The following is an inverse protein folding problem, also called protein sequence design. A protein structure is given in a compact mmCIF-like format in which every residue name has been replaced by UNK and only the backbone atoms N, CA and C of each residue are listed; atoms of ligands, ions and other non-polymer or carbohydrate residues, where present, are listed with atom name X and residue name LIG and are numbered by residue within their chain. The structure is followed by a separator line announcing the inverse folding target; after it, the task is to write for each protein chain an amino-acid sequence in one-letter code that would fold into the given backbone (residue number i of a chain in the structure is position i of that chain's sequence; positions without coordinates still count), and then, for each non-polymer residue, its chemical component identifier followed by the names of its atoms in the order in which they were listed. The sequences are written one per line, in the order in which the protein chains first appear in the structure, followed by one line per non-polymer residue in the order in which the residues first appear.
data_IF_013072281470
#
_entry.id   IF_013072281470
#
_cell.length_a   1.000
_cell.length_b   1.000
_cell.length_c   1.000
_cell.angle_alpha   90.00
_cell.angle_beta   90.00
_cell.angle_gamma   90.00
#
_symmetry.space_group_name_H-M   'P 1'
#
loop_
_entity.id
_entity.type
_entity.pdbx_description
1 polymer ?
#
# COMPACT_ATOMS: atom_id res chain seq x y z
N UNK A 1 20.54 -2.00 13.67
CA UNK A 1 19.88 -1.30 12.33
C UNK A 1 18.24 -1.02 13.09
N UNK A 2 18.03 0.11 13.59
CA UNK A 2 16.84 0.77 13.80
C UNK A 2 15.93 0.76 12.79
N UNK A 3 14.47 0.16 13.26
CA UNK A 3 13.29 -0.04 12.49
C UNK A 3 12.28 0.56 13.00
N UNK A 4 11.20 1.32 11.79
CA UNK A 4 10.09 2.06 12.56
C UNK A 4 9.04 0.88 11.84
N UNK A 5 7.89 0.61 13.20
CA UNK A 5 7.38 -0.55 12.28
C UNK A 5 5.91 0.24 13.13
N UNK A 6 4.76 -0.53 12.57
CA UNK A 6 3.71 -0.35 12.97
C UNK A 6 2.60 -1.48 13.53
N UNK A 7 2.32 -1.91 14.57
CA UNK A 7 0.67 -2.57 15.13
C UNK A 7 -0.60 -1.76 14.72
N UNK A 8 -1.23 -2.74 13.87
CA UNK A 8 -2.35 -1.84 13.69
C UNK A 8 -3.78 -2.64 14.41
N UNK A 9 -4.77 -1.78 14.97
CA UNK A 9 -5.59 -2.90 16.02
C UNK A 9 -7.19 -2.29 15.51
N UNK A 10 -7.78 -2.97 15.50
CA UNK A 10 -8.93 -2.47 15.02
C UNK A 10 -9.64 -2.24 16.34
N UNK A 11 -10.44 -1.54 16.59
CA UNK A 11 -11.42 -1.22 17.89
C UNK A 11 -12.53 -0.32 17.53
N UNK A 12 -13.70 -0.44 18.15
CA UNK A 12 -14.96 0.25 18.29
C UNK A 12 -14.99 1.44 18.39
N UNK A 13 -15.76 2.53 18.49
CA UNK A 13 -16.09 3.87 18.87
C UNK A 13 -16.12 3.87 20.30
N UNK A 14 -15.77 5.04 20.91
CA UNK A 14 -16.24 5.42 21.82
C UNK A 14 -16.75 6.97 21.93
N UNK A 15 -17.61 7.60 22.48
CA UNK A 15 -17.93 8.61 22.72
C UNK A 15 -16.98 9.91 22.88
N UNK A 16 -16.12 9.72 23.70
CA UNK A 16 -14.70 10.73 24.13
C UNK A 16 -13.64 10.61 22.66
N UNK A 17 -13.70 9.18 22.25
CA UNK A 17 -12.56 8.84 20.71
C UNK A 17 -13.33 10.35 19.88
N UNK A 18 -14.69 9.41 19.72
CA UNK A 18 -15.73 10.21 18.26
C UNK A 18 -15.59 11.75 18.55
N UNK A 19 -15.43 12.41 20.08
CA UNK A 19 -15.68 13.79 19.98
C UNK A 19 -14.64 14.55 20.37
N UNK A 20 -13.35 13.80 20.07
CA UNK A 20 -11.77 14.14 20.17
C UNK A 20 -11.51 14.41 19.21
N UNK A 21 -12.00 13.37 17.75
CA UNK A 21 -11.53 12.99 16.44
C UNK A 21 -12.41 13.72 15.99
N UNK A 22 -13.64 14.63 16.43
CA UNK A 22 -14.63 15.26 15.90
C UNK A 22 -14.05 16.97 15.99
N UNK A 23 -13.57 17.18 17.31
CA UNK A 23 -12.67 18.09 17.03
C UNK A 23 -11.34 18.54 16.62
N UNK A 24 -10.82 17.49 16.72
CA UNK A 24 -9.42 17.48 15.54
C UNK A 24 -10.39 18.05 14.39
N UNK A 25 -11.28 17.09 13.67
CA UNK A 25 -11.94 18.02 12.76
C UNK A 25 -12.00 19.81 12.23
N UNK A 26 -13.08 19.82 13.14
CA UNK A 26 -12.90 21.46 13.68
C UNK A 26 -11.71 22.28 13.58
N UNK A 27 -10.12 21.72 14.57
CA UNK A 27 -9.41 22.81 14.14
C UNK A 27 -8.94 22.26 12.81
N UNK A 28 -8.88 21.43 12.15
CA UNK A 28 -8.41 21.45 11.09
C UNK A 28 -9.32 22.14 9.96
N UNK A 29 -10.78 22.21 9.89
CA UNK A 29 -11.30 23.51 9.09
C UNK A 29 -11.03 24.96 9.71
N UNK A 30 -10.89 24.97 10.83
CA UNK A 30 -10.45 26.41 11.24
C UNK A 30 -9.12 26.79 11.17
N UNK A 31 -8.14 25.65 11.12
CA UNK A 31 -6.95 26.62 10.52
C UNK A 31 -6.54 26.71 9.16
N UNK A 32 -6.95 25.55 8.36
CA UNK A 32 -7.54 25.67 6.99
C UNK A 32 -8.03 26.88 6.31
N UNK A 33 -8.90 27.95 7.08
CA UNK A 33 -9.71 28.75 6.53
C UNK A 33 -8.72 29.79 6.22
N UNK A 34 -7.96 30.48 7.26
CA UNK A 34 -6.75 31.27 6.83
C UNK A 34 -5.71 31.25 5.90
N UNK A 35 -5.58 30.07 6.03
CA UNK A 35 -4.71 29.54 4.53
C UNK A 35 -5.12 29.09 3.10
N UNK A 36 -6.35 29.20 3.20
CA UNK A 36 -7.22 29.33 1.88
C UNK A 36 -7.69 30.50 1.51
N UNK A 37 -8.06 31.33 2.29
CA UNK A 37 -8.48 33.02 1.86
C UNK A 37 -7.40 33.41 1.33
N UNK A 38 -5.75 33.45 2.09
CA UNK A 38 -4.69 33.85 1.54
C UNK A 38 -4.50 33.58 -0.20
N UNK A 39 -4.69 31.89 -0.50
CA UNK A 39 -4.36 31.45 -1.44
C UNK A 39 -5.43 31.86 -2.39
N UNK A 40 -6.37 32.12 -2.00
CA UNK A 40 -7.26 32.30 -3.41
C UNK A 40 -7.57 33.85 -3.29
N UNK A 41 -7.18 34.84 -2.50
CA UNK A 41 -6.82 35.93 -2.41
C UNK A 41 -5.64 36.12 -3.60
N UNK A 42 -4.52 35.45 -3.50
CA UNK A 42 -3.12 35.43 -4.53
C UNK A 42 -3.74 34.95 -5.84
N UNK A 43 -4.59 33.84 -6.16
CA UNK A 43 -5.13 33.43 -7.25
C UNK A 43 -5.66 34.27 -7.74
N UNK A 44 -6.87 35.13 -7.81
CA UNK A 44 -8.13 35.82 -7.71
C UNK A 44 -7.46 37.33 -8.10
N UNK A 45 -6.33 37.63 -7.76
CA UNK A 45 -6.26 39.39 -7.39
C UNK A 45 -4.56 39.23 -7.99
N UNK A 46 -4.04 38.58 -8.78
CA UNK A 46 -2.57 38.58 -9.08
C UNK A 46 -2.07 40.25 -8.81
N UNK A 47 -2.85 41.23 -9.40
CA UNK A 47 -1.80 42.93 -9.41
C UNK A 47 -1.62 42.73 -7.99
N UNK A 48 -2.59 42.66 -7.22
CA UNK A 48 -2.27 42.63 -5.62
C UNK A 48 -1.01 42.44 -5.22
N UNK A 49 -0.55 42.96 -3.59
CA UNK A 49 0.17 42.15 -3.09
C UNK A 49 -0.27 40.67 -2.54
N UNK A 50 0.99 39.86 -2.73
CA UNK A 50 0.74 38.58 -2.53
C UNK A 50 0.67 38.41 -0.91
N UNK A 51 -0.49 37.84 -0.65
CA UNK A 51 -0.66 37.66 1.17
C UNK A 51 -0.02 36.64 1.31
N UNK A 52 0.99 36.71 2.97
CA UNK A 52 1.71 34.80 2.99
C UNK A 52 0.09 34.21 3.64
N UNK A 53 0.30 32.78 2.83
CA UNK A 53 -0.22 31.84 3.43
C UNK A 53 0.66 31.48 5.12
N UNK A 54 0.08 31.30 5.82
CA UNK A 54 0.33 30.88 7.10
C UNK A 54 0.92 29.54 7.37
N UNK A 55 1.99 29.63 7.80
CA UNK A 55 2.87 28.08 8.08
C UNK A 55 2.41 27.35 9.75
N UNK A 56 2.92 26.35 9.50
CA UNK A 56 2.90 26.15 11.12
C UNK A 56 3.04 26.41 12.32
N UNK A 57 3.93 27.53 12.25
CA UNK A 57 4.53 28.40 13.55
C UNK A 57 3.35 29.43 14.26
N UNK A 58 2.50 29.93 12.81
CA UNK A 58 1.82 30.70 12.55
C UNK A 58 0.42 30.51 12.94
N UNK A 59 -0.04 29.42 12.57
CA UNK A 59 -1.01 28.72 13.27
C UNK A 59 -0.90 27.95 14.56
N UNK A 60 -0.03 27.57 14.85
CA UNK A 60 0.44 27.25 16.11
C UNK A 60 -0.17 27.79 17.25
N UNK A 61 0.81 29.60 17.26
CA UNK A 61 0.75 30.91 17.80
C UNK A 61 -1.02 31.29 17.73
N UNK A 62 -1.20 31.75 16.57
CA UNK A 62 -2.97 31.86 16.35
C UNK A 62 -3.85 30.70 17.07
N UNK A 63 -3.72 29.62 16.72
CA UNK A 63 -5.02 28.42 17.14
C UNK A 63 -5.02 28.16 18.88
N UNK A 64 -3.89 28.93 19.10
CA UNK A 64 -3.59 28.63 20.69
C UNK A 64 -4.88 28.64 21.76
N UNK A 65 -5.85 30.21 21.39
CA UNK A 65 -7.11 30.39 22.06
C UNK A 65 -8.34 29.61 21.30
N UNK A 66 -8.30 28.66 20.44
CA UNK A 66 -9.39 28.12 20.06
C UNK A 66 -9.67 27.57 21.11
N UNK A 67 -11.38 26.97 21.07
CA UNK A 67 -11.62 25.95 21.96
C UNK A 67 -11.87 24.49 21.03
N UNK A 68 -11.32 24.38 19.99
CA UNK A 68 -11.38 23.40 18.92
C UNK A 68 -9.53 22.86 19.41
N UNK A 69 -8.64 23.94 18.97
CA UNK A 69 -7.65 23.49 19.99
C UNK A 69 -7.22 23.26 21.82
N UNK A 70 -7.97 24.06 22.52
CA UNK A 70 -8.10 23.64 23.68
C UNK A 70 -9.03 22.43 24.46
N UNK A 71 -10.09 21.99 23.07
CA UNK A 71 -10.41 20.35 23.46
C UNK A 71 -9.86 19.33 23.11
N UNK A 72 -8.46 19.47 22.27
CA UNK A 72 -7.61 18.65 22.45
C UNK A 72 -6.25 18.52 23.60
N UNK A 73 -5.85 17.51 23.58
CA UNK A 73 -4.48 17.93 24.21
C UNK A 73 -3.61 18.74 23.74
N UNK A 74 -2.48 19.31 23.58
CA UNK A 74 -1.61 20.35 22.95
C UNK A 74 -0.70 19.75 22.06
N UNK A 75 -0.40 19.23 22.31
CA UNK A 75 0.79 17.68 21.47
C UNK A 75 -0.07 17.50 20.28
N UNK A 76 -1.27 16.91 20.32
CA UNK A 76 -2.23 16.46 19.38
C UNK A 76 -3.05 17.65 18.26
N UNK A 77 -3.58 18.87 19.15
CA UNK A 77 -3.50 19.85 18.38
C UNK A 77 -2.11 20.22 17.07
N UNK A 78 -0.94 20.31 17.75
CA UNK A 78 0.17 20.85 17.21
C UNK A 78 0.40 19.62 15.87
N UNK A 79 0.16 18.21 16.23
CA UNK A 79 0.50 17.42 15.45
C UNK A 79 -0.61 17.69 14.27
N UNK A 80 -1.90 17.64 14.12
CA UNK A 80 -2.37 18.42 13.38
C UNK A 80 -2.32 19.59 12.23
N UNK A 81 -1.89 20.16 12.93
CA UNK A 81 -1.41 21.62 12.36
C UNK A 81 -0.10 21.21 11.62
N UNK A 82 0.71 20.01 12.41
CA UNK A 82 1.78 19.79 11.23
C UNK A 82 1.62 19.33 10.05
N UNK A 83 0.33 18.13 10.16
CA UNK A 83 -0.05 17.47 8.67
C UNK A 83 -0.41 18.68 8.12
N UNK A 84 -1.63 19.23 8.09
CA UNK A 84 -1.84 20.31 7.69
C UNK A 84 -0.84 21.49 6.61
N UNK A 85 0.50 21.74 7.57
CA UNK A 85 1.17 22.43 6.94
C UNK A 85 2.03 21.72 5.52
N UNK A 86 2.46 20.31 6.51
CA UNK A 86 2.47 19.36 5.36
C UNK A 86 1.73 18.96 4.19
N UNK A 87 0.76 19.15 3.93
CA UNK A 87 -0.34 18.74 3.12
C UNK A 87 -0.05 19.83 1.95
N UNK A 88 -0.33 21.33 2.66
CA UNK A 88 -0.08 22.57 1.92
C UNK A 88 1.60 22.24 1.00
N UNK A 89 2.91 21.89 1.45
CA UNK A 89 3.64 21.87 1.04
C UNK A 89 3.92 20.57 0.17
N UNK A 90 3.01 19.55 0.10
CA UNK A 90 2.73 18.38 -0.75
C UNK A 90 2.22 18.97 -1.84
N UNK A 91 0.92 19.82 -1.91
CA UNK A 91 0.53 20.24 -2.65
C UNK A 91 1.36 21.13 -3.71
N UNK A 92 1.93 21.61 -3.07
CA UNK A 92 2.97 23.13 -4.04
C UNK A 92 3.52 21.82 -5.06
N UNK A 93 4.38 20.83 -3.47
CA UNK A 93 5.56 19.93 -4.67
C UNK A 93 4.61 19.30 -5.65
N UNK A 94 3.79 18.86 -5.82
CA UNK A 94 2.86 18.14 -6.47
C UNK A 94 2.44 19.13 -7.83
N UNK A 95 2.55 20.19 -7.95
CA UNK A 95 2.22 21.65 -8.99
C UNK A 95 3.50 21.74 -9.39
N UNK A 96 4.25 21.51 -8.80
CA UNK A 96 6.02 21.43 -9.39
C UNK A 96 5.80 21.10 -10.48
N UNK A 97 5.70 19.32 -9.82
CA UNK A 97 5.75 18.35 -10.66
C UNK A 97 4.77 18.34 -11.72
N UNK A 98 3.98 18.69 -11.58
CA UNK A 98 2.66 18.59 -12.69
C UNK A 98 3.15 19.48 -14.05
N UNK A 99 3.27 20.72 -13.75
CA UNK A 99 4.14 21.54 -14.88
C UNK A 99 5.04 20.97 -15.67
N UNK A 100 6.18 20.08 -14.81
CA UNK A 100 7.11 19.53 -15.58
C UNK A 100 6.33 17.93 -16.64
N UNK A 101 5.93 17.48 -15.63
CA UNK A 101 5.35 15.89 -16.20
C UNK A 101 3.57 15.98 -15.98
N UNK A 102 3.00 16.66 -17.08
CA UNK A 102 1.09 16.33 -16.51
C UNK A 102 0.48 15.23 -16.84
N UNK A 103 1.46 13.85 -17.55
CA UNK A 103 0.98 12.82 -18.55
C UNK A 103 1.04 11.64 -16.52
N UNK A 104 2.07 11.83 -15.71
CA UNK A 104 2.10 11.52 -14.37
C UNK A 104 1.04 11.53 -13.43
N UNK A 105 -0.04 12.58 -13.67
CA UNK A 105 -1.01 12.96 -13.19
C UNK A 105 -2.67 12.66 -13.65
N UNK A 106 -3.40 11.97 -12.83
CA UNK A 106 -4.88 11.63 -13.35
C UNK A 106 -5.47 13.10 -13.78
N UNK A 107 -5.10 14.33 -13.42
CA UNK A 107 -5.90 15.51 -13.44
C UNK A 107 -4.67 16.27 -12.21
N UNK A 108 -5.03 18.10 -12.89
CA UNK A 108 -4.40 19.23 -11.80
C UNK A 108 -4.62 18.46 -10.58
N UNK A 109 -3.53 18.85 -9.27
CA UNK A 109 -3.54 18.57 -8.20
C UNK A 109 -4.29 19.60 -7.32
N UNK A 110 -5.11 19.21 -6.88
CA UNK A 110 -5.95 20.60 -5.94
C UNK A 110 -5.25 21.19 -4.29
N UNK A 111 -5.72 21.74 -3.82
CA UNK A 111 -5.60 22.60 -2.99
C UNK A 111 -5.91 21.62 -1.75
N UNK A 112 -5.07 21.55 -0.82
CA UNK A 112 -6.06 20.63 0.95
C UNK A 112 -7.74 21.04 0.76
N UNK A 113 -8.40 20.57 1.34
CA UNK A 113 -9.79 20.41 1.05
C UNK A 113 -10.77 20.53 2.84
N UNK A 114 -11.65 21.32 2.97
CA UNK A 114 -12.69 21.15 4.14
C UNK A 114 -13.12 19.93 4.32
N UNK A 115 -13.00 19.25 5.69
CA UNK A 115 -13.48 18.23 6.36
C UNK A 115 -14.81 18.07 6.26
N UNK A 116 -15.96 17.25 6.21
CA UNK A 116 -17.11 17.17 6.03
C UNK A 116 -17.46 18.29 7.58
N UNK A 117 -18.50 18.65 7.76
CA UNK A 117 -19.07 18.86 9.12
C UNK A 117 -19.50 17.86 9.86
N UNK A 118 -20.51 16.70 9.81
CA UNK A 118 -20.00 15.88 10.09
C UNK A 118 -19.30 14.67 10.67
N UNK A 119 -18.13 14.75 9.40
CA UNK A 119 -16.47 13.98 9.85
C UNK A 119 -15.64 14.22 10.65
N UNK A 120 -14.78 13.31 10.76
CA UNK A 120 -13.87 13.08 11.98
C UNK A 120 -12.42 13.28 11.22
N UNK A 121 -11.34 13.74 12.12
CA UNK A 121 -10.08 13.35 11.27
C UNK A 121 -9.25 12.44 12.58
N UNK A 122 -8.18 12.21 11.65
CA UNK A 122 -7.30 11.12 12.65
C UNK A 122 -6.72 12.15 13.90
N UNK A 123 -6.42 11.28 14.81
CA UNK A 123 -6.12 11.99 16.21
C UNK A 123 -4.70 11.05 16.46
N UNK A 124 -3.75 11.93 16.47
CA UNK A 124 -2.30 11.67 16.95
C UNK A 124 -1.84 12.07 18.03
N UNK A 125 -1.78 10.87 19.49
CA UNK A 125 -0.58 11.41 20.54
C UNK A 125 0.79 11.04 20.11
N UNK A 126 1.27 11.96 20.71
CA UNK A 126 2.94 11.76 20.92
C UNK A 126 3.48 10.73 21.94
N UNK A 127 4.71 10.12 21.98
CA UNK A 127 5.14 8.82 22.56
C UNK A 127 4.95 9.81 24.19
N UNK A 128 5.12 11.23 24.60
CA UNK A 128 4.70 11.84 25.56
C UNK A 128 3.62 11.43 26.20
N UNK A 129 2.80 11.19 25.81
CA UNK A 129 1.08 11.09 26.33
C UNK A 129 0.60 9.91 25.83
N UNK A 130 1.37 8.69 25.94
CA UNK A 130 1.41 7.31 25.95
C UNK A 130 1.86 6.63 26.51
N UNK A 131 1.27 5.35 27.22
CA UNK A 131 2.41 4.13 27.81
C UNK A 131 1.85 3.32 28.05
N UNK A 132 2.75 2.30 27.61
CA UNK A 132 2.35 0.61 27.24
C UNK A 132 2.84 0.07 29.02
N UNK A 133 1.83 -0.59 29.22
CA UNK A 133 1.79 -1.12 30.77
C UNK A 133 1.04 -2.49 30.62
N UNK A 134 1.69 -3.55 31.23
CA UNK A 134 1.35 -4.85 31.39
C UNK A 134 0.46 -5.28 30.05
N UNK A 135 0.74 -5.48 28.64
CA UNK A 135 0.55 -5.43 27.78
C UNK A 135 -0.96 -4.64 27.34
N UNK A 136 -0.73 -3.57 27.42
CA UNK A 136 -2.48 -2.36 27.53
C UNK A 136 -1.48 -0.88 26.85
N UNK A 137 -1.59 -0.71 25.79
CA UNK A 137 -1.25 0.97 25.62
C UNK A 137 -2.73 2.03 26.67
N UNK A 138 -2.08 2.45 26.95
CA UNK A 138 -2.80 3.56 27.93
C UNK A 138 -2.49 5.22 27.09
N UNK A 139 -3.66 6.21 27.66
CA UNK A 139 -3.83 7.66 26.86
C UNK A 139 -3.70 8.18 27.99
N UNK A 140 -3.81 9.51 27.64
CA UNK A 140 -3.97 10.74 28.80
C UNK A 140 -5.59 10.81 29.56
N UNK A 141 -5.85 11.77 30.36
CA UNK A 141 -7.08 11.91 31.12
C UNK A 141 -8.46 12.36 29.93
N UNK A 142 -7.85 12.98 28.90
CA UNK A 142 -9.14 12.74 27.94
C UNK A 142 -9.29 11.98 27.37
N UNK A 143 -8.92 10.81 26.92
CA UNK A 143 -8.90 9.52 26.34
C UNK A 143 -9.00 8.32 27.70
N UNK A 144 -9.96 8.41 28.46
CA UNK A 144 -9.40 7.08 29.27
C UNK A 144 -9.36 5.61 28.81
N UNK A 145 -9.25 5.61 27.68
CA UNK A 145 -8.81 4.04 27.38
C UNK A 145 -8.18 3.02 27.23
N UNK A 146 -8.30 1.75 27.25
CA UNK A 146 -7.04 0.49 27.76
C UNK A 146 -7.01 0.06 25.93
N UNK A 147 -5.89 -0.17 25.35
CA UNK A 147 -5.98 -0.90 24.50
C UNK A 147 -5.15 -2.38 24.40
N UNK A 148 -5.29 -3.54 24.26
CA UNK A 148 -4.63 -4.61 24.27
C UNK A 148 -3.35 -4.80 23.04
N UNK A 149 -2.12 -4.77 23.54
CA UNK A 149 -1.06 -4.44 22.64
C UNK A 149 -0.04 -5.92 22.63
N UNK A 150 0.60 -6.29 21.59
CA UNK A 150 1.43 -6.88 21.57
C UNK A 150 3.05 -6.24 22.13
N UNK A 151 3.25 -5.54 22.48
CA UNK A 151 4.33 -4.87 22.69
C UNK A 151 4.37 -4.79 24.30
N UNK A 152 5.83 -5.05 24.55
CA UNK A 152 6.63 -5.06 25.20
C UNK A 152 6.63 -3.29 26.35
N UNK A 153 6.66 -3.28 27.63
CA UNK A 153 6.80 -2.39 28.19
C UNK A 153 7.76 -0.78 28.25
N UNK A 154 8.53 -1.63 27.30
CA UNK A 154 10.12 -1.07 27.37
C UNK A 154 10.12 -0.48 25.74
N UNK A 155 9.58 -0.74 24.73
CA UNK A 155 8.98 -0.68 23.28
C UNK A 155 8.82 0.79 23.00
N UNK A 156 10.03 1.34 22.70
CA UNK A 156 10.38 2.76 22.09
C UNK A 156 8.91 3.40 20.94
N UNK A 157 8.03 4.08 21.89
CA UNK A 157 7.21 4.48 21.21
C UNK A 157 7.25 5.77 20.67
N UNK A 158 7.15 5.68 19.17
CA UNK A 158 6.96 7.50 18.32
C UNK A 158 5.66 7.93 18.32
N UNK A 159 4.62 7.42 18.15
CA UNK A 159 3.35 8.23 18.01
C UNK A 159 2.01 6.53 18.19
N UNK A 160 1.01 7.36 18.67
CA UNK A 160 -0.10 6.48 18.83
C UNK A 160 -1.15 7.49 17.61
N UNK A 161 -2.10 6.38 16.59
CA UNK A 161 -2.73 7.22 16.15
C UNK A 161 -4.34 6.75 15.81
N UNK A 162 -5.29 7.45 15.62
CA UNK A 162 -6.89 7.27 15.65
C UNK A 162 -6.80 7.35 14.19
N UNK A 163 -6.99 6.34 13.04
CA UNK A 163 -7.90 6.89 12.04
C UNK A 163 -9.22 6.27 12.27
N UNK A 164 -10.16 7.61 11.70
CA UNK A 164 -11.27 7.53 11.83
C UNK A 164 -11.48 5.97 10.21
N UNK A 165 -12.69 5.27 10.74
CA UNK A 165 -12.69 3.83 9.34
C UNK A 165 -13.88 3.26 9.66
N UNK A 166 -14.92 3.45 8.74
CA UNK A 166 -16.42 2.98 8.88
C UNK A 166 -16.96 3.45 10.04
N UNK A 167 -17.44 2.26 10.85
CA UNK A 167 -18.22 2.61 12.02
C UNK A 167 -17.27 2.88 13.36
N UNK A 168 -15.56 2.67 13.12
CA UNK A 168 -14.83 2.71 14.32
C UNK A 168 -13.57 2.97 14.09
N UNK A 169 -12.60 2.69 14.31
CA UNK A 169 -11.27 3.11 14.31
C UNK A 169 -9.83 1.99 13.88
N UNK A 170 -8.95 2.71 13.04
CA UNK A 170 -7.86 1.91 13.45
C UNK A 170 -6.76 2.18 14.19
N UNK A 171 -6.79 2.23 15.41
CA UNK A 171 -5.73 2.49 16.44
C UNK A 171 -4.42 1.56 15.71
N UNK A 172 -3.12 2.87 15.22
CA UNK A 172 -1.80 2.59 14.55
C UNK A 172 -0.77 3.09 15.61
N UNK A 173 -0.34 1.85 16.83
CA UNK A 173 1.24 2.13 17.28
C UNK A 173 2.39 2.24 16.36
N UNK A 174 3.02 3.35 16.46
CA UNK A 174 4.22 3.13 15.53
C UNK A 174 5.53 3.19 16.64
N UNK A 175 6.13 2.25 16.84
CA UNK A 175 7.42 2.27 17.12
C UNK A 175 8.94 1.54 16.64
N UNK A 176 9.39 1.96 17.24
CA UNK A 176 11.30 1.29 16.61
C UNK A 176 11.07 0.34 17.30
N UNK A 177 11.90 -0.66 16.42
CA UNK A 177 12.71 -1.99 16.71
C UNK A 177 13.89 -2.10 16.21
N UNK A 178 14.72 -2.10 17.55
CA UNK A 178 16.22 -2.45 16.92
C UNK A 178 16.49 -4.15 16.56
N UNK A 179 17.47 -4.31 15.43
CA UNK A 179 17.39 -5.38 15.14
C UNK A 179 18.82 -5.73 15.96
N UNK A 180 19.00 -6.36 16.76
CA UNK A 180 20.03 -7.40 16.82
C UNK A 180 21.53 -7.91 16.00
N UNK A 181 22.37 -8.14 16.30
CA UNK A 181 23.43 -8.80 15.68
C UNK A 181 23.10 -10.39 15.14
N UNK A 182 22.53 -10.88 15.66
CA UNK A 182 22.38 -12.64 15.35
C UNK A 182 21.43 -12.36 13.97
N UNK A 183 20.38 -11.73 13.99
CA UNK A 183 19.28 -10.94 13.15
C UNK A 183 20.46 -10.01 12.07
N UNK A 184 21.23 -9.53 12.18
CA UNK A 184 22.21 -8.89 10.94
C UNK A 184 22.78 -10.07 10.69
N UNK A 185 23.60 -11.01 11.18
CA UNK A 185 24.33 -12.04 11.00
C UNK A 185 23.94 -12.66 10.05
N UNK A 186 22.56 -13.57 10.46
CA UNK A 186 21.39 -14.39 9.32
C UNK A 186 21.41 -13.83 8.18
N UNK A 187 21.02 -12.28 8.14
CA UNK A 187 21.15 -11.35 6.91
C UNK A 187 22.18 -11.42 5.82
N UNK A 188 23.32 -12.06 6.42
CA UNK A 188 24.70 -12.20 5.96
C UNK A 188 24.84 -13.04 4.88
N UNK A 189 23.86 -14.08 5.07
CA UNK A 189 23.81 -15.04 4.90
C UNK A 189 22.91 -15.21 3.15
N UNK A 190 21.81 -14.46 2.75
CA UNK A 190 21.61 -13.74 1.56
C UNK A 190 22.92 -13.46 0.47
N UNK A 191 21.94 -14.40 -0.55
CA UNK A 191 23.27 -13.83 -1.92
C UNK A 191 22.58 -13.41 -2.71
N UNK A 192 22.83 -12.04 -3.16
CA UNK A 192 22.61 -11.39 -4.39
C UNK A 192 22.41 -11.20 -5.68
N UNK A 193 23.46 -12.51 -5.66
CA UNK A 193 23.18 -13.31 -6.96
C UNK A 193 22.03 -14.05 -7.13
N UNK A 194 21.66 -14.63 -6.01
CA UNK A 194 20.46 -15.60 -6.30
C UNK A 194 18.89 -14.78 -6.28
N UNK A 195 18.30 -14.31 -7.73
CA UNK A 195 17.03 -13.91 -7.59
C UNK A 195 16.19 -14.71 -8.06
N UNK A 196 14.78 -14.23 -7.40
CA UNK A 196 13.50 -14.24 -7.90
C UNK A 196 13.13 -13.27 -8.84
N UNK A 197 12.27 -13.32 -9.87
CA UNK A 197 11.58 -12.82 -10.83
C UNK A 197 9.49 -13.08 -10.12
N UNK A 198 8.76 -11.89 -10.26
CA UNK A 198 7.78 -12.06 -9.80
C UNK A 198 6.69 -11.20 -10.68
N UNK A 199 6.09 -12.20 -11.59
CA UNK A 199 4.64 -12.04 -12.52
C UNK A 199 3.27 -11.71 -11.94
N UNK A 200 3.01 -10.61 -11.48
CA UNK A 200 1.62 -10.52 -10.77
C UNK A 200 0.19 -10.17 -11.83
N UNK A 201 -0.74 -11.69 -12.06
CA UNK A 201 -1.24 -11.58 -12.50
C UNK A 201 -2.93 -11.59 -12.01
N UNK A 202 -3.80 -12.60 -12.81
CA UNK A 202 -5.59 -12.21 -12.16
C UNK A 202 -6.01 -14.14 -11.91
N UNK A 203 -5.39 -14.67 -12.61
CA UNK A 203 -5.67 -16.27 -12.24
C UNK A 203 -4.26 -16.60 -11.33
N UNK A 204 -3.31 -16.40 -11.56
CA UNK A 204 -2.22 -16.83 -10.66
C UNK A 204 -1.76 -15.25 -10.31
N UNK A 205 -2.43 -15.40 -9.31
CA UNK A 205 -2.02 -13.81 -8.47
C UNK A 205 -0.60 -13.17 -8.36
N UNK A 206 0.55 -14.29 -7.89
CA UNK A 206 1.82 -14.35 -8.35
C UNK A 206 2.12 -15.27 -8.78
N UNK A 207 3.56 -15.10 -9.68
CA UNK A 207 3.66 -16.40 -10.52
C UNK A 207 5.80 -16.21 -10.01
N UNK A 208 6.40 -17.28 -9.09
CA UNK A 208 7.69 -16.93 -8.70
C UNK A 208 8.36 -17.75 -10.07
N UNK A 209 9.80 -16.98 -10.74
CA UNK A 209 10.77 -18.05 -11.01
C UNK A 209 12.07 -17.39 -10.55
N UNK A 210 13.03 -18.17 -10.90
CA UNK A 210 14.33 -17.95 -10.16
C UNK A 210 15.56 -18.45 -11.11
N UNK A 211 16.48 -17.90 -10.56
CA UNK A 211 17.82 -18.02 -11.57
C UNK A 211 18.82 -19.43 -10.86
N UNK A 212 18.49 -20.02 -10.04
CA UNK A 212 19.05 -20.97 -8.87
C UNK A 212 18.49 -22.32 -9.61
N UNK A 213 17.94 -22.47 -10.31
CA UNK A 213 17.32 -23.63 -10.69
C UNK A 213 15.97 -24.23 -9.77
N UNK A 214 16.12 -23.64 -8.85
CA UNK A 214 15.03 -24.16 -8.32
C UNK A 214 13.30 -24.02 -9.32
N UNK A 215 12.27 -25.17 -8.93
CA UNK A 215 11.15 -25.29 -9.45
C UNK A 215 10.06 -23.73 -9.37
N UNK A 216 9.76 -23.39 -10.60
CA UNK A 216 8.74 -22.32 -10.36
C UNK A 216 7.53 -22.34 -9.53
N UNK A 217 7.04 -21.37 -9.01
CA UNK A 217 6.03 -21.49 -8.11
C UNK A 217 4.53 -20.44 -8.56
N UNK A 218 3.28 -21.29 -8.07
CA UNK A 218 2.79 -20.31 -8.77
C UNK A 218 0.96 -20.14 -7.71
N UNK A 219 1.49 -19.42 -7.23
CA UNK A 219 -0.30 -19.22 -6.29
C UNK A 219 -1.38 -18.66 -6.76
N UNK A 220 -2.39 -19.00 -6.30
CA UNK A 220 -3.86 -18.88 -7.38
C UNK A 220 -4.38 -17.99 -6.53
N UNK A 221 -5.25 -17.01 -7.58
CA UNK A 221 -5.94 -16.18 -6.97
C UNK A 221 -7.42 -16.16 -6.77
N UNK A 222 -7.59 -17.68 -7.05
CA UNK A 222 -9.07 -18.02 -6.57
C UNK A 222 -9.69 -17.64 -5.51
N UNK A 223 -8.84 -17.30 -4.45
CA UNK A 223 -9.66 -17.18 -2.99
C UNK A 223 -10.32 -15.46 -3.20
N UNK A 224 -8.87 -15.25 -3.85
CA UNK A 224 -9.43 -13.73 -3.66
C UNK A 224 -10.78 -13.12 -4.61
N UNK A 225 -10.98 -13.78 -6.03
CA UNK A 225 -12.36 -13.53 -6.72
C UNK A 225 -13.52 -14.16 -5.91
N UNK A 226 -13.03 -15.33 -5.40
CA UNK A 226 -14.28 -15.41 -4.53
C UNK A 226 -14.73 -14.34 -3.67
N UNK A 227 -13.66 -14.26 -2.45
CA UNK A 227 -14.35 -13.07 -1.54
C UNK A 227 -14.86 -11.63 -2.74
N UNK A 228 -13.92 -11.06 -3.34
CA UNK A 228 -14.63 -10.29 -3.83
C UNK A 228 -16.43 -10.55 -5.18
N UNK A 229 -16.08 -11.73 -5.39
CA UNK A 229 -17.62 -11.92 -5.90
C UNK A 229 -19.09 -12.18 -4.89
N UNK A 230 -18.39 -12.76 -3.86
CA UNK A 230 -19.44 -12.65 -2.80
C UNK A 230 -19.87 -11.68 -2.07
N UNK A 231 -18.68 -10.78 -2.21
CA UNK A 231 -18.81 -9.28 -1.37
C UNK A 231 -19.94 -8.36 -2.60
N UNK A 232 -19.56 -8.58 -4.19
CA UNK A 232 -20.27 -8.05 -5.21
C UNK A 232 -21.79 -8.50 -5.14
N UNK A 233 -21.82 -9.50 -4.60
CA UNK A 233 -23.11 -10.34 -4.53
C UNK A 233 -24.28 -9.46 -3.88
N UNK A 234 -23.11 -9.58 -2.19
CA UNK A 234 -24.08 -9.19 -1.40
C UNK A 234 -24.61 -7.84 -0.96
N UNK A 235 -23.77 -7.24 -1.58
CA UNK A 235 -23.66 -5.50 -1.87
C UNK A 235 -24.56 -5.10 -2.53
N UNK A 236 -24.73 -5.80 -4.12
CA UNK A 236 -25.68 -5.32 -4.85
C UNK A 236 -27.39 -5.46 -4.03
N UNK A 237 -27.68 -6.91 -3.37
CA UNK A 237 -28.78 -7.20 -2.88
C UNK A 237 -28.98 -6.21 -1.20
N UNK A 238 -27.88 -5.43 -0.78
CA UNK A 238 -28.10 -4.76 0.15
C UNK A 238 -28.35 -2.93 -0.49
N UNK A 239 -27.67 -2.20 -1.48
CA UNK A 239 -27.75 -1.89 -2.53
C UNK A 239 -29.03 -1.49 -3.10
N UNK A 240 -30.06 -2.29 -3.55
CA UNK A 240 -31.60 -2.62 -4.02
C UNK A 240 -32.05 -2.41 -2.86
N UNK A 241 -32.14 -2.53 -1.47
CA UNK A 241 -32.64 -2.81 -0.63
C UNK A 241 -33.35 -1.01 0.03
N UNK A 242 -31.44 -0.92 0.14
CA UNK A 242 -31.62 0.90 0.54
C UNK A 242 -31.81 1.73 -0.81
N UNK A 243 -31.80 1.48 -1.92
CA UNK A 243 -32.37 2.20 -2.93
C UNK A 243 -34.09 2.59 -3.11
N UNK A 244 -34.90 1.03 -2.41
CA UNK A 244 -35.86 1.33 -2.20
C UNK A 244 -36.79 1.71 -0.95
N UNK A 245 -35.48 2.16 0.03
CA UNK A 245 -35.89 2.85 1.57
C UNK A 245 -35.37 4.04 1.02
N UNK A 246 -34.82 4.62 0.21
CA UNK A 246 -34.34 6.29 0.06
C UNK A 246 -33.19 6.58 0.82
N UNK A 247 -32.58 4.82 1.24
CA UNK A 247 -31.38 5.16 2.43
C UNK A 247 -30.03 5.34 1.04
N UNK A 248 -29.04 6.49 1.05
CA UNK A 248 -28.07 6.33 0.62
C UNK A 248 -26.87 5.69 1.33
N UNK A 249 -26.62 5.67 2.40
CA UNK A 249 -25.68 4.62 3.65
C UNK A 249 -26.24 3.81 4.30
N UNK A 250 -26.09 2.51 4.72
CA UNK A 250 -26.11 2.10 5.74
C UNK A 250 -24.65 0.95 6.29
N UNK A 251 -25.20 0.90 7.85
CA UNK A 251 -24.03 -0.01 8.34
C UNK A 251 -23.75 -1.13 7.97
N UNK A 252 -24.24 -2.07 7.58
CA UNK A 252 -24.41 -3.13 6.93
C UNK A 252 -23.71 -3.11 5.85
N UNK A 253 -23.57 -2.18 4.61
CA UNK A 253 -22.77 -1.96 3.45
C UNK A 253 -21.06 -1.55 4.44
N UNK A 254 -21.12 -0.60 5.14
CA UNK A 254 -19.99 -0.65 6.39
C UNK A 254 -19.17 -1.97 7.04
N UNK A 255 -20.07 -2.93 7.37
CA UNK A 255 -19.49 -3.80 7.73
C UNK A 255 -19.03 -4.86 6.78
N UNK A 256 -19.95 -4.81 5.99
CA UNK A 256 -19.71 -6.10 4.63
C UNK A 256 -18.25 -5.23 3.61
N UNK A 257 -18.10 -4.46 3.50
CA UNK A 257 -16.95 -3.67 3.09
C UNK A 257 -15.86 -3.80 3.97
N UNK A 258 -15.99 -3.75 5.21
CA UNK A 258 -14.79 -4.23 6.20
C UNK A 258 -14.68 -5.69 6.20
N UNK A 259 -15.41 -6.64 6.58
CA UNK A 259 -15.47 -7.91 6.73
C UNK A 259 -14.09 -8.31 5.14
N UNK A 260 -14.83 -7.89 3.65
CA UNK A 260 -14.14 -8.01 2.47
C UNK A 260 -12.31 -7.57 2.87
N UNK A 261 -12.55 -6.39 3.48
CA UNK A 261 -11.19 -6.14 3.33
C UNK A 261 -10.38 -6.52 4.11
N UNK A 262 -11.00 -7.14 5.38
CA UNK A 262 -9.94 -7.51 6.62
C UNK A 262 -9.63 -9.12 5.70
N UNK A 263 -10.11 -9.53 4.75
CA UNK A 263 -10.10 -10.88 4.19
C UNK A 263 -9.10 -11.01 3.07
N UNK A 264 -9.10 -9.79 2.58
CA UNK A 264 -8.04 -9.67 1.20
C UNK A 264 -7.05 -8.84 2.30
N UNK A 265 -6.62 -7.81 2.97
CA UNK A 265 -5.57 -7.73 3.31
C UNK A 265 -4.90 -9.19 4.01
N UNK A 266 -5.50 -10.18 4.84
CA UNK A 266 -5.45 -11.61 5.50
C UNK A 266 -4.24 -12.12 4.33
N UNK A 267 -5.25 -12.26 3.35
CA UNK A 267 -4.36 -12.89 1.89
C UNK A 267 -3.25 -12.32 1.93
N UNK A 268 -3.17 -11.29 1.47
CA UNK A 268 -1.81 -10.30 0.94
C UNK A 268 -0.40 -10.59 1.60
N UNK A 269 -0.91 -10.48 3.34
CA UNK A 269 0.04 -10.66 4.37
C UNK A 269 0.56 -12.11 4.13
N UNK A 270 0.00 -13.15 4.14
CA UNK A 270 -0.06 -14.84 3.76
C UNK A 270 0.83 -14.82 2.31
N UNK A 271 0.90 -13.72 1.61
CA UNK A 271 1.03 -14.24 0.38
C UNK A 271 2.29 -13.20 0.57
N UNK A 272 2.55 -12.23 1.09
CA UNK A 272 4.13 -11.74 1.11
C UNK A 272 4.89 -12.13 1.91
N UNK A 273 4.12 -12.43 3.13
CA UNK A 273 5.07 -13.62 4.27
C UNK A 273 5.91 -14.46 3.17
N UNK A 274 5.19 -15.77 2.94
CA UNK A 274 5.09 -16.75 2.01
C UNK A 274 6.62 -16.46 0.74
N UNK A 275 6.59 -15.23 0.37
CA UNK A 275 7.63 -14.66 -0.98
C UNK A 275 8.98 -14.68 -0.20
N UNK A 276 8.88 -13.78 0.91
CA UNK A 276 9.78 -13.80 2.09
C UNK A 276 10.55 -14.76 2.41
N UNK A 277 9.62 -15.45 3.13
CA UNK A 277 10.03 -17.15 3.38
C UNK A 277 10.71 -17.73 2.47
N UNK A 278 10.22 -18.09 1.45
CA UNK A 278 11.07 -18.52 0.42
C UNK A 278 12.37 -18.04 0.06
N UNK A 279 12.60 -16.80 -0.04
CA UNK A 279 13.78 -16.06 -0.27
C UNK A 279 14.73 -16.48 0.67
N UNK A 280 14.06 -16.54 2.31
CA UNK A 280 14.97 -16.73 3.11
C UNK A 280 15.71 -18.38 3.53
N UNK A 281 14.75 -19.19 3.02
CA UNK A 281 14.89 -20.49 3.17
C UNK A 281 15.68 -21.06 1.84
N UNK A 282 16.19 -20.38 0.62
CA UNK A 282 16.89 -20.23 -0.58
C UNK A 282 17.99 -19.40 -0.37
N UNK A 283 18.10 -18.93 0.31
CA UNK A 283 19.14 -17.52 0.70
C UNK A 283 19.30 -16.69 -0.92
N UNK A 284 17.99 -16.05 -0.63
CA UNK A 284 17.94 -15.25 -2.02
C UNK A 284 17.96 -14.08 -1.60
N UNK A 285 18.74 -13.22 -1.75
CA UNK A 285 19.07 -11.59 -1.64
C UNK A 285 18.08 -10.81 -2.69
N UNK A 286 17.59 -11.05 -3.14
CA UNK A 286 17.11 -9.88 -4.65
C UNK A 286 15.97 -10.31 -5.05
N UNK A 287 14.89 -9.30 -5.20
CA UNK A 287 13.70 -10.28 -5.55
C UNK A 287 13.13 -8.93 -6.86
N UNK A 288 12.91 -9.26 -8.06
CA UNK A 288 12.26 -8.69 -9.39
C UNK A 288 10.65 -8.72 -9.17
N UNK A 289 10.09 -7.64 -9.41
CA UNK A 289 8.89 -7.13 -9.35
C UNK A 289 8.64 -6.54 -10.48
N UNK A 290 7.84 -6.99 -11.31
CA UNK A 290 7.07 -7.10 -12.96
C UNK A 290 5.86 -5.30 -11.77
N UNK A 291 5.76 -4.50 -12.88
CA UNK A 291 5.00 -3.54 -12.81
C UNK A 291 4.98 -2.61 -13.55
N UNK A 292 3.67 -2.60 -14.31
CA UNK A 292 3.13 -1.31 -15.11
C UNK A 292 2.15 -0.58 -14.30
N UNK A 293 2.85 0.75 -14.67
CA UNK A 293 2.16 1.87 -14.24
C UNK A 293 1.11 2.51 -14.99
N UNK A 294 -0.02 2.72 -14.32
CA UNK A 294 -1.28 2.91 -14.99
C UNK A 294 -2.33 1.98 -15.03
N UNK A 295 -1.42 0.56 -15.69
CA UNK A 295 -1.84 -0.91 -16.22
C UNK A 295 -3.86 -1.09 -15.83
N UNK A 296 -4.06 -0.30 -14.61
CA UNK A 296 -5.69 -0.90 -14.08
C UNK A 296 -6.50 0.40 -14.56
N UNK A 297 -6.02 1.73 -15.18
CA UNK A 297 -7.04 2.55 -15.96
C UNK A 297 -7.29 2.52 -17.15
N UNK A 298 -6.60 1.96 -17.91
CA UNK A 298 -7.26 1.24 -19.26
C UNK A 298 -7.40 -0.29 -19.61
N UNK A 299 -7.67 -0.64 -18.74
CA UNK A 299 -7.82 -2.33 -18.54
C UNK A 299 -8.94 -2.72 -19.60
N UNK A 300 -8.55 -2.68 -21.05
CA UNK A 300 -9.97 -2.97 -22.16
C UNK A 300 -9.64 -4.94 -22.25
N UNK A 301 -9.84 -5.54 -20.92
CA UNK A 301 -10.29 -7.35 -20.61
C UNK A 301 -11.36 -7.12 -20.71
N UNK A 302 -12.53 -6.38 -20.94
CA UNK A 302 -14.58 -6.55 -20.76
C UNK A 302 -14.91 -6.38 -19.06
N UNK A 303 -15.85 -6.10 -19.03
CA UNK A 303 -16.85 -5.82 -17.98
C UNK A 303 -16.31 -6.68 -16.58
N UNK A 304 -16.18 -8.05 -16.95
CA UNK A 304 -16.43 -9.28 -16.10
C UNK A 304 -14.78 -9.27 -15.47
N UNK A 305 -13.72 -8.98 -16.59
CA UNK A 305 -12.33 -9.22 -16.51
C UNK A 305 -12.11 -8.39 -15.63
N UNK A 306 -12.20 -6.73 -16.00
CA UNK A 306 -12.19 -5.70 -15.57
C UNK A 306 -12.09 -5.23 -14.27
N UNK A 307 -13.64 -5.55 -13.82
CA UNK A 307 -14.11 -5.86 -12.34
C UNK A 307 -13.28 -6.98 -11.32
N UNK A 308 -13.01 -7.75 -11.92
CA UNK A 308 -12.27 -8.77 -10.84
C UNK A 308 -10.60 -7.92 -10.91
N UNK A 309 -9.97 -7.27 -11.69
CA UNK A 309 -8.68 -7.33 -11.92
C UNK A 309 -8.49 -5.78 -10.97
N UNK A 310 -9.82 -4.33 -10.86
CA UNK A 310 -9.89 -3.49 -10.45
C UNK A 310 -9.82 -3.52 -8.59
N UNK A 311 -10.37 -5.12 -8.64
CA UNK A 311 -10.67 -4.96 -6.91
C UNK A 311 -9.57 -6.00 -6.41
N UNK A 312 -8.64 -6.17 -7.11
CA UNK A 312 -7.22 -7.02 -6.42
C UNK A 312 -6.13 -6.26 -5.88
N UNK A 313 -5.94 -5.79 -5.34
CA UNK A 313 -5.03 -4.45 -4.64
C UNK A 313 -3.47 -4.95 -4.71
N UNK A 314 -2.58 -5.12 -6.01
CA UNK A 314 -1.61 -5.37 -6.87
C UNK A 314 -0.31 -4.44 -6.14
N UNK A 315 -0.89 -3.05 -5.44
CA UNK A 315 -0.18 -2.08 -5.34
C UNK A 315 -0.20 -2.40 -4.49
N UNK A 316 -1.00 -2.97 -3.10
CA UNK A 316 -0.73 -3.49 -1.51
C UNK A 316 0.13 -4.25 -1.35
N UNK A 317 -0.17 -5.46 -2.28
CA UNK A 317 0.80 -6.88 -2.13
C UNK A 317 2.49 -6.17 -2.53
N UNK A 318 2.54 -5.65 -3.28
CA UNK A 318 3.88 -5.07 -3.75
C UNK A 318 4.53 -4.32 -2.60
N UNK A 319 3.50 -3.39 -1.92
CA UNK A 319 4.44 -2.91 -0.38
C UNK A 319 4.51 -3.66 0.47
N UNK A 320 3.88 -4.86 0.70
CA UNK A 320 3.75 -5.37 1.64
C UNK A 320 4.93 -6.89 1.65
N UNK A 321 5.25 -6.89 0.18
CA UNK A 321 6.58 -7.79 -0.23
C UNK A 321 7.85 -6.50 0.12
N UNK A 322 7.67 -5.27 -0.38
CA UNK A 322 8.71 -4.45 0.00
C UNK A 322 9.05 -4.46 1.29
N UNK A 323 8.22 -4.07 2.11
CA UNK A 323 8.59 -3.49 3.43
C UNK A 323 9.38 -5.11 4.45
N UNK A 324 8.64 -6.28 4.29
CA UNK A 324 8.87 -7.28 4.82
C UNK A 324 10.27 -7.93 4.29
N UNK A 325 10.59 -7.90 2.81
CA UNK A 325 11.90 -8.17 2.15
C UNK A 325 12.99 -6.86 2.64
N UNK A 326 12.73 -5.51 2.82
CA UNK A 326 13.38 -5.05 3.70
C UNK A 326 13.82 -5.06 4.97
N UNK A 327 12.75 -5.35 5.90
CA UNK A 327 13.33 -5.83 7.43
C UNK A 327 13.70 -7.41 7.25
N UNK A 328 14.27 -7.85 6.34
CA UNK A 328 15.31 -9.11 6.25
C UNK A 328 16.49 -8.83 5.32
N UNK A 329 16.55 -7.58 4.81
CA UNK A 329 17.92 -7.29 3.99
C UNK A 329 17.93 -7.77 2.56
N UNK A 330 16.48 -7.93 1.82
CA UNK A 330 16.33 -8.54 0.81
C UNK A 330 15.80 -7.48 -0.31
N UNK A 331 17.16 -7.03 -1.03
CA UNK A 331 16.84 -5.89 -2.43
C UNK A 331 15.53 -6.48 -3.08
N UNK A 332 14.83 -5.24 -3.21
CA UNK A 332 13.34 -5.09 -4.11
C UNK A 332 13.53 -4.14 -5.06
N UNK A 333 13.80 -4.70 -6.48
CA UNK A 333 13.87 -3.83 -7.75
C UNK A 333 12.65 -3.91 -8.30
N UNK A 334 11.72 -2.84 -8.58
CA UNK A 334 10.81 -3.20 -8.97
C UNK A 334 10.74 -2.71 -10.99
N UNK A 335 10.07 -3.62 -11.62
CA UNK A 335 10.67 -3.73 -13.07
C UNK A 335 9.45 -3.22 -13.83
N UNK A 336 9.68 -2.31 -14.63
CA UNK A 336 8.26 -2.10 -15.91
C UNK A 336 8.04 -3.58 -16.75
N UNK A 337 7.10 -3.90 -16.95
CA UNK A 337 6.80 -5.58 -17.62
C UNK A 337 6.38 -5.29 -18.96
N UNK A 338 6.85 -4.31 -20.03
CA UNK A 338 6.37 -4.05 -21.66
C UNK A 338 7.47 -5.20 -21.80
N UNK A 339 6.85 -5.51 -23.02
CA UNK A 339 7.34 -7.10 -23.80
C UNK A 339 7.51 -8.04 -23.25
N UNK A 340 7.46 -8.69 -21.75
CA UNK A 340 8.65 -9.56 -21.02
C UNK A 340 7.17 -10.98 -21.24
N UNK A 341 6.49 -10.49 -20.93
CA UNK A 341 5.07 -11.87 -21.44
C UNK A 341 5.05 -12.02 -23.11
N UNK A 342 5.49 -11.60 -23.99
CA UNK A 342 5.58 -11.82 -25.66
C UNK A 342 7.19 -12.23 -26.19
N UNK A 343 8.06 -11.58 -25.55
CA UNK A 343 9.57 -12.26 -25.87
C UNK A 343 9.65 -13.72 -25.39
N UNK A 344 10.34 -14.37 -26.01
CA UNK A 344 10.42 -15.91 -25.31
C UNK A 344 11.94 -15.79 -24.21
N UNK A 345 11.94 -16.43 -23.28
CA UNK A 345 13.14 -16.06 -22.84
C UNK A 345 14.08 -17.42 -23.31
N UNK A 346 13.54 -18.78 -23.40
CA UNK A 346 14.28 -19.81 -24.14
C UNK A 346 15.39 -19.18 -25.30
N UNK A 347 14.08 -18.57 -25.81
CA UNK A 347 15.17 -18.01 -27.32
C UNK A 347 16.28 -16.44 -27.17
N UNK A 348 16.23 -16.39 -25.40
CA UNK A 348 17.35 -15.12 -25.41
C UNK A 348 16.87 -14.06 -26.75
N UNK A 349 15.65 -13.86 -26.50
CA UNK A 349 14.76 -12.83 -27.32
C UNK A 349 14.89 -11.40 -26.80
N UNK A 350 15.39 -10.15 -27.07
CA UNK A 350 15.88 -9.16 -27.07
C UNK A 350 14.24 -8.36 -26.32
N UNK A 351 14.21 -7.90 -25.12
CA UNK A 351 13.03 -7.18 -24.32
C UNK A 351 12.16 -6.19 -24.98
N UNK A 352 12.08 -6.07 -26.19
CA UNK A 352 11.47 -4.76 -26.65
C UNK A 352 10.45 -5.15 -28.12
N UNK A 353 9.89 -4.22 -28.35
CA UNK A 353 8.98 -4.31 -29.61
C UNK A 353 9.13 -5.16 -30.52
N UNK A 354 8.68 -6.57 -31.19
CA UNK A 354 9.29 -7.29 -32.09
C UNK A 354 8.24 -7.06 -33.52
N UNK A 355 8.53 -7.13 -34.61
CA UNK A 355 7.48 -7.34 -35.21
C UNK A 355 7.12 -8.42 -35.67
N UNK A 356 7.48 -9.62 -35.82
CA UNK A 356 7.99 -11.04 -35.20
C UNK A 356 8.48 -11.18 -34.21
N UNK A 357 7.65 -12.20 -33.23
CA UNK A 357 8.24 -12.67 -31.94
C UNK A 357 8.91 -14.11 -32.36
N UNK A 358 9.95 -14.40 -32.18
CA UNK A 358 10.55 -15.58 -31.77
C UNK A 358 9.93 -17.39 -30.95
N UNK A 359 8.86 -16.69 -29.77
CA UNK A 359 7.98 -17.48 -29.55
C UNK A 359 6.37 -17.20 -29.64
N UNK A 360 6.00 -17.88 -29.36
CA UNK A 360 4.06 -17.72 -29.39
C UNK A 360 3.52 -18.36 -28.06
N UNK A 361 2.32 -17.68 -27.58
CA UNK A 361 1.42 -18.02 -26.46
C UNK A 361 0.43 -18.71 -27.61
N UNK A 362 0.20 -20.06 -27.12
CA UNK A 362 -0.29 -20.57 -28.53
C UNK A 362 -2.04 -21.20 -27.79
N UNK A 363 -1.83 -20.77 -26.36
CA UNK A 363 -2.86 -21.53 -25.51
C UNK A 363 -2.70 -20.35 -24.14
N UNK A 364 -3.74 -20.35 -23.05
CA UNK A 364 -3.93 -20.24 -22.31
C UNK A 364 -2.68 -20.49 -21.20
N UNK A 365 -2.24 -19.81 -20.74
CA UNK A 365 -0.81 -20.25 -19.95
C UNK A 365 0.07 -21.23 -20.14
N UNK A 366 0.14 -21.43 -21.79
CA UNK A 366 1.65 -22.69 -22.11
C UNK A 366 1.82 -20.89 -23.28
N UNK A 367 3.24 -21.46 -23.27
CA UNK A 367 4.31 -20.23 -24.46
C UNK A 367 5.06 -21.27 -25.12
N UNK A 368 5.24 -21.56 -26.28
CA UNK A 368 6.14 -22.47 -27.17
C UNK A 368 7.17 -21.77 -27.74
N UNK A 369 8.43 -21.99 -27.49
CA UNK A 369 10.10 -21.48 -28.14
C UNK A 369 10.12 -21.58 -29.57
N UNK A 370 10.95 -21.02 -29.97
CA UNK A 370 11.29 -21.18 -31.54
C UNK A 370 11.66 -22.79 -31.62
N UNK A 371 11.91 -22.99 -31.01
CA UNK A 371 13.03 -24.85 -30.96
C UNK A 371 11.60 -25.61 -30.53
N UNK A 372 10.52 -24.97 -30.23
CA UNK A 372 9.35 -25.97 -29.55
C UNK A 372 8.91 -26.51 -28.66
N UNK A 373 10.19 -26.25 -27.46
CA UNK A 373 9.87 -26.45 -25.94
C UNK A 373 8.80 -25.33 -25.52
N UNK A 374 8.27 -26.64 -24.63
CA UNK A 374 6.81 -25.72 -23.98
C UNK A 374 6.92 -25.39 -22.41
N UNK A 375 6.52 -23.81 -22.33
CA UNK A 375 7.12 -23.85 -20.90
C UNK A 375 5.28 -22.86 -20.46
N UNK A 376 4.99 -22.60 -19.22
CA UNK A 376 4.55 -21.98 -18.75
C UNK A 376 4.33 -20.72 -18.99
N UNK A 377 3.63 -19.74 -19.55
CA UNK A 377 3.37 -18.79 -19.94
C UNK A 377 3.95 -17.31 -19.08
N UNK A 378 3.12 -17.49 -17.84
CA UNK A 378 3.30 -16.63 -16.46
C UNK A 378 4.88 -17.03 -15.67
N UNK A 379 5.51 -18.17 -15.80
CA UNK A 379 7.07 -18.51 -15.93
C UNK A 379 7.80 -17.37 -16.99
N UNK A 380 7.57 -17.86 -18.33
CA UNK A 380 8.16 -17.13 -19.55
C UNK A 380 8.58 -15.48 -18.98
N UNK A 381 7.59 -15.27 -18.40
CA UNK A 381 7.16 -13.59 -18.13
C UNK A 381 8.16 -13.47 -16.65
N UNK A 382 8.08 -13.69 -15.89
CA UNK A 382 8.98 -13.78 -14.56
C UNK A 382 10.50 -14.27 -15.07
N UNK A 383 11.18 -14.76 -15.84
CA UNK A 383 11.94 -15.30 -16.15
C UNK A 383 12.32 -13.95 -16.88
N UNK A 384 11.46 -13.27 -17.99
CA UNK A 384 11.54 -12.04 -18.27
C UNK A 384 12.08 -10.69 -17.65
N UNK A 385 11.15 -11.24 -16.58
CA UNK A 385 11.31 -9.36 -15.58
C UNK A 385 12.64 -9.47 -15.07
N UNK A 386 12.87 -10.58 -14.60
CA UNK A 386 14.46 -11.00 -13.87
C UNK A 386 15.47 -10.66 -15.34
N UNK A 387 15.29 -10.91 -16.61
CA UNK A 387 16.56 -10.58 -17.13
C UNK A 387 16.84 -8.86 -17.86
N UNK A 388 14.88 -8.62 -17.64
CA UNK A 388 15.36 -6.99 -17.74
C UNK A 388 15.96 -6.14 -16.83
N UNK A 389 15.89 -6.53 -15.64
CA UNK A 389 15.87 -5.99 -14.60
C UNK A 389 17.69 -6.05 -14.31
N UNK A 390 18.03 -7.22 -14.35
CA UNK A 390 19.39 -7.80 -14.37
C UNK A 390 19.83 -8.64 -15.81
N UNK A 391 20.21 -8.21 -16.34
CA UNK A 391 20.71 -8.65 -18.05
C UNK A 391 21.35 -9.64 -17.93
N UNK A 392 22.95 -9.58 -16.66
CA UNK A 392 23.89 -10.91 -16.22
C UNK A 392 23.17 -12.06 -15.13
N UNK A 393 21.85 -11.86 -14.89
CA UNK A 393 21.35 -13.12 -13.67
C UNK A 393 21.07 -14.04 -14.62
N UNK A 394 21.18 -14.39 -15.60
CA UNK A 394 21.22 -16.32 -16.84
C UNK A 394 22.72 -16.37 -17.01
N UNK A 395 23.86 -15.54 -16.74
CA UNK A 395 25.42 -15.68 -17.36
C UNK A 395 25.80 -16.90 -17.29
N UNK A 396 25.40 -17.74 -16.46
CA UNK A 396 26.29 -19.20 -15.84
C UNK A 396 25.28 -20.28 -17.11
N UNK A 397 24.25 -19.51 -17.73
CA UNK A 397 23.35 -20.50 -18.67
C UNK A 397 21.76 -20.70 -18.27
N UNK A 398 20.73 -21.14 -18.90
CA UNK A 398 19.17 -21.14 -18.53
C UNK A 398 19.00 -22.30 -18.56
N UNK A 399 20.16 -23.51 -18.90
CA UNK A 399 20.12 -24.83 -18.48
C UNK A 399 19.52 -25.45 -16.86
N UNK A 400 19.08 -25.96 -16.43
CA UNK A 400 17.89 -26.27 -15.64
C UNK A 400 17.13 -25.08 -14.90
N UNK A 401 16.46 -24.13 -15.27
CA UNK A 401 15.43 -23.62 -15.48
C UNK A 401 14.45 -24.18 -15.58
N UNK A 402 13.63 -24.07 -14.49
CA UNK A 402 12.27 -24.53 -14.27
C UNK A 402 10.94 -24.26 -15.22
N UNK A 403 10.92 -24.94 -16.42
CA UNK A 403 9.39 -24.54 -17.22
C UNK A 403 8.31 -24.35 -16.52
N UNK A 404 7.86 -25.43 -15.79
CA UNK A 404 6.64 -25.74 -15.22
C UNK A 404 6.24 -25.63 -13.99
N UNK A 405 5.42 -24.93 -13.16
CA UNK A 405 5.70 -24.52 -12.07
C UNK A 405 5.00 -25.24 -11.15
N UNK A 406 5.06 -25.60 -9.75
CA UNK A 406 3.87 -26.26 -8.88
C UNK A 406 3.01 -25.01 -8.74
N UNK A 407 1.98 -25.66 -7.93
CA UNK A 407 0.69 -24.67 -7.45
C UNK A 407 0.99 -25.06 -5.99
N UNK A 408 1.05 -23.43 -5.29
CA UNK A 408 1.28 -23.36 -4.03
C UNK A 408 -0.13 -22.77 -3.30
N UNK A 409 -0.98 -23.35 -2.44
CA UNK A 409 -1.99 -22.89 -2.04
C UNK A 409 -1.64 -22.60 -0.48
N UNK A 410 -1.17 -21.03 -0.09
CA UNK A 410 -1.81 -20.32 0.65
C UNK A 410 -3.17 -20.29 1.39
N UNK A 411 -3.04 -21.05 2.56
CA UNK A 411 -4.61 -21.06 3.28
C UNK A 411 -4.42 -19.78 4.18
#
# INVERSE_FOLDING_TARGET
MLLTRTEQIRIDGTDDLSFLCHMAKNLWNEALYPMRQAYFHNKHHPDEPKEKIPGYNVLAGTMKTSENFKGLNAQSAQQLLKVLDKSWKAYWMALKEYSKNPSKFLGRPKPPQYKPKDGEAVLTFTNQQVTIKDGFVTFTKKLPLKIKTRLDNDTKLNQVRFIPKGIGYVCEIVYEKEINEEEINNRQLLNGNRIIGIDLGLRNIVTIANNIGEIPIVIKGGILKSINQFYNKEKALLQSIYDNQKIKFGTRIYQLNEKRNHKIKDQMHKISKYIVDYCLENSIGRIVIGKNDGWKQEAGMGKKNNQNFVQIPHAKLIQMIQYKAEAEAIEVILQQESHTSKCSFLDSEPICHQEKYKGIRFTRGLFRSANGTIMNSDVNGALNIIRKAIPNAFAKGIEGVGLHPIRSNIL
#
